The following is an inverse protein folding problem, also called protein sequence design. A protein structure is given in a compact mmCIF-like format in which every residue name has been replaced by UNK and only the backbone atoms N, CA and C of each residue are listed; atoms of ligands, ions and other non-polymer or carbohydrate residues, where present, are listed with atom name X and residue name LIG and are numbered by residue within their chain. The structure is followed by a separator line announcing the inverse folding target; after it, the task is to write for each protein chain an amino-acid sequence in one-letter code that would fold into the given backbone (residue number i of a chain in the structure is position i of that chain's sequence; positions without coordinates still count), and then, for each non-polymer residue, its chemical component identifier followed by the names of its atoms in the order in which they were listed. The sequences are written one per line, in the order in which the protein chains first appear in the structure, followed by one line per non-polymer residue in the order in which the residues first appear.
data_IF_735123976275
#
_entry.id   IF_735123976275
#
_cell.length_a   1.000
_cell.length_b   1.000
_cell.length_c   1.000
_cell.angle_alpha   90.00
_cell.angle_beta   90.00
_cell.angle_gamma   90.00
#
_symmetry.space_group_name_H-M   'P 1'
#
loop_
_entity.id
_entity.type
_entity.pdbx_description
1 polymer ?
#
# COMPACT_ATOMS: atom_id res chain seq x y z
N UNK A 1 2.35 -72.32 -6.41
CA UNK A 1 2.29 -72.69 -5.10
C UNK A 1 2.62 -70.97 -4.52
N UNK A 2 2.11 -70.48 -3.39
CA UNK A 2 1.03 -69.06 -3.27
C UNK A 2 1.35 -68.43 -2.75
N UNK A 3 0.99 -66.96 -3.09
CA UNK A 3 0.96 -65.38 -2.58
C UNK A 3 0.32 -65.60 -0.59
N UNK A 4 1.12 -65.12 -0.04
CA UNK A 4 0.54 -64.90 1.11
C UNK A 4 -0.67 -63.79 1.29
N UNK A 5 -1.40 -64.37 2.46
CA UNK A 5 -2.78 -63.75 2.83
C UNK A 5 -2.09 -62.14 3.40
N UNK A 6 -3.14 -61.21 3.66
CA UNK A 6 -3.04 -60.45 3.89
C UNK A 6 -3.42 -60.11 5.62
N UNK A 7 -2.90 -59.34 6.52
CA UNK A 7 -2.54 -59.11 7.86
C UNK A 7 -3.74 -58.02 8.22
N UNK A 8 -4.80 -58.60 8.52
CA UNK A 8 -5.80 -57.29 9.44
C UNK A 8 -5.13 -56.76 10.91
N UNK A 9 -4.84 -55.84 11.30
CA UNK A 9 -4.68 -55.04 12.34
C UNK A 9 -6.07 -55.25 13.30
N UNK A 10 -5.35 -55.99 14.14
CA UNK A 10 -6.62 -56.06 15.57
C UNK A 10 -6.47 -55.01 16.80
N UNK A 11 -7.76 -54.13 16.76
CA UNK A 11 -8.18 -53.23 17.43
C UNK A 11 -9.08 -52.78 17.53
N UNK A 12 -10.43 -52.98 19.24
CA UNK A 12 -11.55 -52.28 19.23
C UNK A 12 -10.87 -51.03 20.61
N UNK A 13 -11.52 -50.37 20.99
CA UNK A 13 -13.07 -50.47 21.79
C UNK A 13 -13.16 -49.11 20.98
N UNK A 14 -14.38 -48.68 20.65
CA UNK A 14 -15.53 -47.24 20.92
C UNK A 14 -15.78 -47.42 22.10
N UNK A 15 -15.73 -45.68 22.19
CA UNK A 15 -16.84 -45.56 23.18
C UNK A 15 -15.70 -45.17 24.56
N UNK A 16 -15.67 -43.18 24.24
CA UNK A 16 -15.36 -41.76 24.73
C UNK A 16 -15.92 -40.52 23.98
N UNK A 17 -17.18 -40.47 23.89
CA UNK A 17 -17.40 -38.99 23.90
C UNK A 17 -16.70 -37.92 23.35
N UNK A 18 -17.52 -37.28 21.98
CA UNK A 18 -17.48 -36.31 21.09
C UNK A 18 -18.27 -35.37 21.88
N UNK A 19 -16.91 -34.34 22.62
CA UNK A 19 -17.30 -32.97 22.66
C UNK A 19 -17.02 -32.29 21.37
N UNK A 20 -18.66 -32.64 20.91
CA UNK A 20 -18.10 -31.50 19.37
C UNK A 20 -18.74 -30.16 20.10
N UNK A 21 -17.91 -28.94 19.58
CA UNK A 21 -18.05 -27.56 19.70
C UNK A 21 -18.12 -27.28 18.25
N UNK A 22 -19.27 -27.01 17.71
CA UNK A 22 -19.35 -26.25 16.36
C UNK A 22 -18.52 -25.02 15.95
N UNK A 23 -17.90 -25.01 14.92
CA UNK A 23 -17.54 -23.85 13.87
C UNK A 23 -17.37 -23.61 12.50
N UNK A 24 -18.11 -22.84 11.97
CA UNK A 24 -17.92 -23.44 10.44
C UNK A 24 -16.58 -23.11 9.39
N UNK A 25 -16.49 -24.01 8.54
CA UNK A 25 -15.34 -24.09 7.41
C UNK A 25 -16.14 -22.52 6.14
N UNK A 26 -15.29 -21.78 6.06
CA UNK A 26 -15.25 -21.02 4.98
C UNK A 26 -14.00 -19.88 5.05
N UNK A 27 -13.50 -20.40 3.68
CA UNK A 27 -12.85 -19.27 2.63
C UNK A 27 -11.24 -18.94 3.65
N UNK A 28 -10.22 -19.54 1.63
CA UNK A 28 -8.93 -19.06 1.67
C UNK A 28 -8.69 -17.98 2.17
N UNK A 29 -7.41 -17.75 3.30
CA UNK A 29 -7.11 -16.77 3.73
C UNK A 29 -5.55 -16.66 4.03
N UNK A 30 -4.96 -16.23 2.96
CA UNK A 30 -3.30 -16.31 3.59
C UNK A 30 -3.11 -15.19 4.60
N UNK A 31 -3.35 -15.48 5.92
CA UNK A 31 -2.56 -14.78 7.35
C UNK A 31 -1.49 -15.89 8.15
N UNK A 32 -0.81 -15.92 8.02
CA UNK A 32 0.47 -16.75 8.53
C UNK A 32 0.85 -16.11 9.59
N UNK A 33 0.52 -16.52 10.50
CA UNK A 33 0.97 -16.29 12.37
C UNK A 33 0.23 -14.54 13.28
N UNK A 34 -0.72 -15.18 13.68
CA UNK A 34 -0.67 -14.39 15.06
C UNK A 34 -0.07 -15.32 16.14
N UNK A 35 1.18 -14.68 16.40
CA UNK A 35 2.20 -15.36 17.58
C UNK A 35 2.33 -14.10 18.23
N UNK A 36 1.69 -14.14 19.31
CA UNK A 36 1.81 -13.39 21.18
C UNK A 36 1.34 -12.06 20.72
N UNK A 37 0.24 -11.80 21.10
CA UNK A 37 -0.09 -10.54 21.81
C UNK A 37 0.73 -10.06 23.17
N UNK A 38 2.19 -9.48 23.03
CA UNK A 38 2.55 -9.07 23.97
C UNK A 38 1.92 -7.84 24.24
N UNK A 39 1.57 -7.68 25.41
CA UNK A 39 1.31 -6.43 26.35
C UNK A 39 1.76 -5.11 25.84
N UNK A 40 0.47 -4.36 25.29
CA UNK A 40 0.94 -3.07 24.79
C UNK A 40 1.10 -2.31 26.39
N UNK A 41 1.94 -1.74 26.24
CA UNK A 41 2.69 -0.46 26.53
C UNK A 41 3.21 0.71 25.75
N UNK A 42 2.87 1.78 26.00
CA UNK A 42 3.57 2.85 24.78
C UNK A 42 4.70 3.12 24.08
N UNK A 43 5.30 1.61 23.33
CA UNK A 43 6.70 2.11 22.88
C UNK A 43 6.23 3.03 21.84
N UNK A 44 7.69 3.89 20.75
CA UNK A 44 7.36 4.61 19.92
C UNK A 44 7.05 3.14 18.61
N UNK A 45 7.08 3.76 17.34
CA UNK A 45 6.39 2.88 16.59
C UNK A 45 7.26 2.43 15.62
N UNK A 46 7.13 1.22 15.09
CA UNK A 46 8.50 0.83 14.49
C UNK A 46 9.19 1.22 13.20
N UNK A 47 10.59 1.60 12.89
CA UNK A 47 10.80 1.77 11.57
C UNK A 47 9.94 1.52 10.77
N UNK A 48 9.70 0.25 10.37
CA UNK A 48 8.69 -0.50 9.44
C UNK A 48 7.24 0.82 9.05
N UNK A 49 6.80 0.65 10.67
CA UNK A 49 5.95 1.05 10.77
C UNK A 49 5.87 3.04 10.46
N UNK A 50 6.89 3.66 10.88
CA UNK A 50 7.43 5.00 10.17
C UNK A 50 7.21 4.62 8.77
N UNK A 51 8.15 3.78 8.07
CA UNK A 51 8.15 3.99 6.36
C UNK A 51 6.61 3.66 6.10
N UNK A 52 5.87 2.99 6.49
CA UNK A 52 4.64 2.64 5.84
C UNK A 52 3.46 3.99 6.11
N UNK A 53 3.88 4.23 7.37
CA UNK A 53 2.88 5.87 7.62
C UNK A 53 3.60 6.85 6.34
N UNK A 54 5.02 7.04 6.49
CA UNK A 54 5.12 8.20 5.36
C UNK A 54 4.89 7.84 3.72
N UNK A 55 5.27 6.55 3.58
CA UNK A 55 4.55 6.16 2.35
C UNK A 55 3.38 5.77 1.61
N UNK A 56 2.37 6.10 2.95
CA UNK A 56 0.96 6.33 2.92
C UNK A 56 1.11 7.98 2.32
N UNK A 57 1.35 8.82 3.61
CA UNK A 57 1.02 10.20 3.21
C UNK A 57 1.85 10.66 2.20
N UNK A 58 3.04 10.46 1.44
CA UNK A 58 3.41 10.71 0.42
C UNK A 58 2.60 10.62 -0.73
N UNK A 59 2.19 9.39 -0.75
CA UNK A 59 1.12 8.74 -1.64
C UNK A 59 0.21 9.58 -1.91
N UNK A 60 -0.61 9.93 -0.54
CA UNK A 60 -1.68 11.04 -0.40
C UNK A 60 -1.44 12.30 -1.04
N UNK A 61 -0.30 12.64 -0.78
CA UNK A 61 0.76 14.43 -1.29
C UNK A 61 0.72 14.23 -2.99
N UNK A 62 0.99 13.15 -3.60
CA UNK A 62 0.60 12.91 -5.20
C UNK A 62 -0.96 12.73 -5.06
N UNK A 63 -1.27 12.24 -4.86
CA UNK A 63 -2.88 12.28 -5.24
C UNK A 63 -3.69 13.46 -5.16
N UNK A 64 -3.29 14.57 -4.35
CA UNK A 64 -3.60 16.25 -3.81
C UNK A 64 -3.46 16.83 -4.96
N UNK A 65 -1.63 16.31 -5.47
CA UNK A 65 -1.57 17.20 -6.82
C UNK A 65 -2.00 17.12 -8.26
N UNK A 66 -2.67 15.61 -8.06
CA UNK A 66 -3.21 15.19 -9.42
C UNK A 66 -4.66 15.80 -9.15
N UNK A 67 -5.31 16.30 -8.20
CA UNK A 67 -6.63 16.92 -8.15
C UNK A 67 -6.42 18.71 -8.48
N UNK A 68 -5.13 18.77 -7.66
CA UNK A 68 -5.14 20.41 -8.40
C UNK A 68 -4.72 20.65 -10.03
N UNK A 69 -4.16 19.79 -10.79
CA UNK A 69 -4.04 19.47 -11.93
C UNK A 69 -5.10 19.48 -12.85
N UNK A 70 -5.83 18.67 -11.91
CA UNK A 70 -7.50 18.39 -13.09
C UNK A 70 -8.19 19.27 -12.58
N UNK A 71 -8.09 20.24 -11.14
CA UNK A 71 -9.13 21.08 -10.79
C UNK A 71 -8.60 22.17 -11.84
N UNK A 72 -7.55 22.58 -12.14
CA UNK A 72 -6.73 23.44 -12.96
C UNK A 72 -7.10 23.53 -14.60
N UNK A 73 -6.93 22.02 -15.09
CA UNK A 73 -6.75 21.67 -16.22
C UNK A 73 -8.01 20.87 -17.10
N UNK A 74 -9.32 21.05 -16.62
CA UNK A 74 -9.97 19.96 -16.88
C UNK A 74 -10.28 18.77 -17.99
N UNK A 75 -9.53 19.85 -19.02
CA UNK A 75 -9.13 18.83 -20.67
C UNK A 75 -8.28 17.50 -20.43
N UNK A 76 -7.60 17.90 -18.97
CA UNK A 76 -7.02 16.46 -18.82
C UNK A 76 -7.42 15.86 -18.06
N UNK A 77 -8.44 15.89 -17.55
CA UNK A 77 -9.27 15.00 -16.46
C UNK A 77 -9.72 13.36 -16.62
N UNK A 78 -9.94 13.45 -17.85
CA UNK A 78 -9.90 11.69 -18.76
C UNK A 78 -8.58 11.09 -18.03
N UNK A 79 -7.69 11.62 -18.79
CA UNK A 79 -6.64 11.19 -18.86
C UNK A 79 -5.66 10.80 -17.46
N UNK A 80 -5.67 12.10 -16.92
CA UNK A 80 -5.35 12.28 -15.13
C UNK A 80 -6.22 11.10 -14.63
N UNK A 81 -6.79 10.83 -14.86
CA UNK A 81 -7.81 10.67 -13.78
C UNK A 81 -7.48 8.97 -13.57
N UNK A 82 -6.79 8.33 -14.85
CA UNK A 82 -6.55 6.71 -14.30
C UNK A 82 -5.19 6.76 -13.80
N UNK A 83 -4.25 7.34 -13.78
CA UNK A 83 -3.15 7.71 -13.25
C UNK A 83 -3.49 8.18 -11.67
N UNK A 84 -4.30 8.79 -11.21
CA UNK A 84 -5.01 9.64 -9.95
C UNK A 84 -5.41 8.51 -9.08
N UNK A 85 -6.08 7.46 -9.90
CA UNK A 85 -6.65 6.59 -9.35
C UNK A 85 -5.62 5.40 -8.63
N UNK A 86 -4.62 4.74 -9.40
CA UNK A 86 -3.69 3.95 -8.74
C UNK A 86 -2.95 4.42 -8.08
N UNK A 87 -2.91 6.16 -7.99
CA UNK A 87 -1.76 6.66 -7.10
C UNK A 87 -2.71 7.00 -5.56
N UNK A 88 -4.08 6.77 -5.87
CA UNK A 88 -5.35 6.06 -4.56
C UNK A 88 -4.80 4.92 -4.33
N UNK A 89 -5.25 3.85 -5.16
CA UNK A 89 -4.59 2.28 -4.67
C UNK A 89 -3.08 2.45 -3.94
N UNK A 90 -2.12 2.84 -4.35
CA UNK A 90 -0.77 3.43 -3.64
C UNK A 90 -1.02 3.58 -1.73
N UNK A 91 -2.02 4.80 -2.17
CA UNK A 91 -2.24 4.76 -0.33
C UNK A 91 -3.12 3.93 0.56
N UNK A 92 -4.09 3.43 -0.50
CA UNK A 92 -5.08 1.90 0.58
C UNK A 92 -3.52 1.00 0.51
N UNK A 93 -2.72 0.71 -0.45
CA UNK A 93 -1.66 -0.50 -0.34
C UNK A 93 -1.01 -0.38 0.94
N UNK A 94 -0.34 1.17 1.14
CA UNK A 94 0.14 1.51 2.31
C UNK A 94 -0.45 1.79 3.99
N UNK A 95 -2.25 1.06 3.87
CA UNK A 95 -3.23 1.15 4.82
C UNK A 95 -3.69 2.91 5.59
N UNK A 96 -4.14 3.87 4.27
CA UNK A 96 -3.35 4.95 4.57
C UNK A 96 -5.20 5.55 3.71
N UNK A 97 -5.76 6.62 4.47
CA UNK A 97 -6.83 6.83 3.34
C UNK A 97 -6.93 8.28 2.38
N UNK A 98 -6.83 8.37 1.70
CA UNK A 98 -7.12 9.47 0.79
C UNK A 98 -8.21 10.51 1.79
N UNK A 99 -9.83 10.03 1.84
CA UNK A 99 -10.08 11.05 3.15
C UNK A 99 -9.37 11.96 4.06
N UNK A 100 -9.56 13.02 4.23
CA UNK A 100 -9.12 13.93 5.18
C UNK A 100 -9.31 13.58 6.30
N UNK A 101 -8.35 12.34 7.63
CA UNK A 101 -8.96 11.97 8.45
C UNK A 101 -8.39 13.41 9.45
N UNK A 102 -9.63 14.03 9.89
CA UNK A 102 -9.18 15.03 11.12
C UNK A 102 -9.10 14.51 12.17
N UNK A 103 -7.42 13.60 11.94
CA UNK A 103 -6.69 13.62 13.57
C UNK A 103 -6.01 14.83 13.91
N UNK A 104 -6.20 15.74 14.96
CA UNK A 104 -6.03 16.52 15.82
C UNK A 104 -4.75 16.47 16.42
N UNK A 105 -3.32 16.59 15.97
CA UNK A 105 -2.37 17.15 16.57
C UNK A 105 -1.32 18.10 16.05
N UNK A 106 -0.17 18.66 16.39
CA UNK A 106 -0.35 20.19 16.50
C UNK A 106 0.17 20.69 15.61
N UNK A 107 -0.02 21.81 15.08
CA UNK A 107 0.65 22.96 14.15
C UNK A 107 1.87 22.94 14.07
N UNK A 108 2.41 22.38 13.45
CA UNK A 108 3.76 22.61 12.79
C UNK A 108 3.56 23.71 11.96
N UNK A 109 4.75 25.13 12.28
CA UNK A 109 4.55 26.26 11.30
C UNK A 109 5.33 25.70 9.89
N UNK A 110 4.64 25.65 8.85
CA UNK A 110 5.44 24.92 7.85
C UNK A 110 5.06 24.11 6.50
N UNK A 111 3.29 24.00 6.60
CA UNK A 111 3.20 23.83 5.38
C UNK A 111 3.58 24.78 4.24
N UNK A 112 4.49 23.93 3.11
CA UNK A 112 4.48 24.77 2.04
C UNK A 112 3.37 25.19 1.31
N UNK A 113 2.98 26.43 1.16
CA UNK A 113 1.63 26.86 0.10
C UNK A 113 1.62 25.84 -0.33
N UNK A 114 -0.03 25.92 -1.02
CA UNK A 114 -0.58 25.11 -1.96
C UNK A 114 0.64 25.23 -3.40
N UNK A 115 1.07 24.32 -3.81
CA UNK A 115 2.15 24.32 -4.72
C UNK A 115 1.13 24.98 -5.95
N UNK A 116 1.80 26.49 -6.63
CA UNK A 116 0.44 26.60 -7.05
C UNK A 116 0.47 26.08 -8.67
N UNK A 117 -0.50 25.83 -9.24
CA UNK A 117 -0.79 25.19 -10.42
C UNK A 117 0.57 26.06 -11.33
N UNK A 118 1.03 25.28 -12.05
CA UNK A 118 1.58 26.12 -13.05
C UNK A 118 1.12 26.41 -14.08
N UNK A 119 1.30 27.52 -14.71
CA UNK A 119 0.61 28.58 -15.85
C UNK A 119 -0.10 28.05 -16.97
N UNK A 120 0.65 26.91 -16.99
CA UNK A 120 0.77 26.35 -18.91
C UNK A 120 0.31 24.73 -18.30
N UNK A 121 -0.97 24.08 -19.33
CA UNK A 121 -1.36 22.53 -18.93
C UNK A 121 0.30 21.76 -19.18
N UNK A 122 1.14 22.02 -19.93
CA UNK A 122 2.31 21.61 -20.34
C UNK A 122 3.79 21.88 -19.34
N UNK A 123 3.77 22.53 -18.40
CA UNK A 123 4.23 23.06 -17.12
C UNK A 123 3.65 21.75 -16.02
N UNK A 124 2.23 22.13 -16.17
CA UNK A 124 2.13 21.50 -15.01
C UNK A 124 1.86 19.40 -15.13
N UNK A 125 1.76 19.33 -16.46
CA UNK A 125 2.30 17.81 -16.83
C UNK A 125 3.41 17.55 -16.14
N UNK A 126 4.62 18.04 -16.47
CA UNK A 126 6.18 18.51 -16.25
C UNK A 126 6.14 18.38 -14.94
N UNK A 127 5.26 19.32 -14.49
CA UNK A 127 5.62 19.48 -12.79
C UNK A 127 5.03 17.72 -12.40
N UNK A 128 4.23 17.77 -12.54
CA UNK A 128 3.78 16.43 -12.28
C UNK A 128 4.35 15.18 -12.22
N UNK A 129 5.21 14.98 -13.64
CA UNK A 129 5.95 13.90 -14.01
C UNK A 129 7.41 14.30 -13.21
N UNK A 130 8.00 15.21 -12.78
CA UNK A 130 8.71 15.56 -11.80
C UNK A 130 8.42 15.03 -10.05
N UNK A 131 7.42 15.19 -9.77
CA UNK A 131 6.69 15.14 -8.53
C UNK A 131 7.13 13.00 -8.51
N UNK A 132 6.11 12.61 -9.50
CA UNK A 132 6.42 11.31 -9.72
C UNK A 132 7.62 10.81 -9.39
N UNK A 133 8.80 11.32 -10.48
CA UNK A 133 9.62 10.60 -10.38
C UNK A 133 10.85 10.87 -8.91
N UNK A 134 10.36 11.74 -8.64
CA UNK A 134 11.04 12.22 -7.19
C UNK A 134 10.69 11.40 -6.16
N UNK A 135 9.38 11.24 -6.38
CA UNK A 135 9.09 10.13 -5.32
C UNK A 135 8.93 8.69 -5.06
N UNK A 136 9.42 8.32 -6.70
CA UNK A 136 9.98 7.26 -7.24
C UNK A 136 11.34 7.11 -6.41
N UNK A 137 12.05 8.04 -6.44
CA UNK A 137 13.28 7.97 -6.54
C UNK A 137 13.85 8.06 -4.48
N UNK A 138 12.45 8.83 -4.06
CA UNK A 138 12.51 8.62 -2.88
C UNK A 138 12.14 6.99 -2.10
N UNK A 139 10.95 7.01 -2.73
CA UNK A 139 11.19 5.23 -2.53
C UNK A 139 12.20 4.02 -2.64
N UNK A 140 12.22 4.27 -3.33
CA UNK A 140 13.53 3.49 -4.04
C UNK A 140 14.67 3.56 -3.36
N UNK A 141 15.04 4.74 -2.80
CA UNK A 141 16.08 5.14 -1.36
C UNK A 141 15.54 4.13 -0.16
N UNK A 142 14.42 4.25 0.46
CA UNK A 142 13.69 3.71 1.98
C UNK A 142 13.95 2.22 1.34
N UNK A 143 13.80 1.54 0.48
CA UNK A 143 13.82 0.04 0.22
C UNK A 143 14.62 -0.35 0.79
N UNK A 144 15.88 0.25 1.61
CA UNK A 144 17.17 -0.28 1.98
C UNK A 144 17.03 -0.17 3.49
N UNK A 145 16.07 0.22 4.10
CA UNK A 145 16.01 0.55 5.24
C UNK A 145 14.80 -0.32 5.99
N UNK A 146 14.29 -0.91 5.37
CA UNK A 146 13.00 -1.32 5.75
C UNK A 146 13.06 -3.21 5.33
N UNK A 147 12.04 -4.06 5.96
CA UNK A 147 12.67 -5.79 5.76
C UNK A 147 11.31 -6.34 4.61
N UNK A 148 11.76 -7.10 4.03
CA UNK A 148 11.03 -8.23 3.41
C UNK A 148 9.99 -7.79 2.25
N UNK A 149 8.30 -7.81 2.97
CA UNK A 149 7.62 -7.45 2.27
C UNK A 149 7.31 -6.22 2.21
N UNK A 150 7.55 -5.33 2.56
CA UNK A 150 7.46 -3.58 2.70
C UNK A 150 8.27 -2.88 2.05
N UNK A 151 9.73 -3.57 1.81
CA UNK A 151 10.56 -3.62 1.01
C UNK A 151 10.36 -3.62 -0.73
N UNK A 152 9.51 -4.97 -0.89
CA UNK A 152 8.86 -5.32 -2.24
C UNK A 152 7.63 -4.67 -2.85
N UNK A 153 6.46 -4.18 -1.71
CA UNK A 153 5.45 -3.39 -1.73
C UNK A 153 6.25 -2.14 -2.08
N UNK A 154 7.27 -1.45 -1.43
CA UNK A 154 7.89 0.21 -1.88
C UNK A 154 8.82 -0.01 -3.18
N UNK A 155 9.05 -0.86 -3.61
CA UNK A 155 9.94 -1.23 -4.97
C UNK A 155 8.60 -1.45 -5.95
N UNK A 156 7.54 -1.87 -5.93
CA UNK A 156 6.75 -1.85 -6.87
C UNK A 156 5.70 -1.06 -6.99
N UNK A 157 5.77 -0.14 -5.98
CA UNK A 157 5.06 1.68 -6.15
C UNK A 157 6.07 2.69 -6.85
N UNK A 158 7.00 2.29 -6.35
CA UNK A 158 8.51 3.26 -6.96
C UNK A 158 8.83 3.14 -8.26
N UNK A 159 8.50 1.78 -9.29
CA UNK A 159 8.18 1.46 -10.22
C UNK A 159 7.42 1.78 -11.54
N UNK A 160 6.07 1.99 -10.70
CA UNK A 160 4.78 2.23 -11.07
C UNK A 160 4.63 3.66 -10.76
N UNK A 161 5.46 4.38 -10.28
CA UNK A 161 5.31 6.27 -9.98
C UNK A 161 6.43 6.45 -11.45
N UNK A 162 7.59 5.57 -11.37
CA UNK A 162 8.30 5.99 -12.62
C UNK A 162 7.54 5.45 -13.72
N UNK A 163 6.83 4.96 -13.91
CA UNK A 163 6.25 4.33 -14.93
C UNK A 163 4.92 6.26 -15.02
N UNK A 164 4.18 6.42 -14.25
CA UNK A 164 3.51 7.67 -14.15
C UNK A 164 4.70 8.68 -14.84
N UNK A 165 5.39 8.82 -14.10
CA UNK A 165 6.36 10.31 -14.62
C UNK A 165 6.80 10.00 -15.98
N UNK A 166 7.31 9.00 -16.43
CA UNK A 166 7.30 8.55 -17.93
C UNK A 166 6.11 8.42 -19.43
N UNK A 167 4.81 8.80 -18.46
CA UNK A 167 3.69 8.48 -19.35
C UNK A 167 3.45 10.07 -19.10
N UNK A 168 3.57 10.78 -18.29
CA UNK A 168 3.26 12.32 -17.92
C UNK A 168 4.40 13.22 -18.74
N UNK A 169 5.33 12.59 -19.21
CA UNK A 169 6.55 13.15 -19.82
C UNK A 169 6.11 13.24 -21.18
N UNK A 170 5.66 12.17 -21.56
CA UNK A 170 5.24 11.72 -22.93
C UNK A 170 4.35 12.70 -23.19
N UNK A 171 3.03 13.29 -22.21
CA UNK A 171 2.24 13.82 -22.19
C UNK A 171 2.46 15.15 -22.64
N UNK A 172 3.39 15.93 -22.04
CA UNK A 172 3.77 17.03 -22.30
C UNK A 172 4.49 17.52 -23.20
N UNK A 173 5.02 16.50 -24.23
CA UNK A 173 5.62 16.98 -25.64
C UNK A 173 4.46 17.51 -26.40
#
# INVERSE_FOLDING_TARGET
MPYPPPRTPSGPRRRTLLASAAGAALLVGCSSGAEEAEESTGGSPSVAERARTRAARDSRGIVERYDAVITAYPGLADRLGVLRAEAVRHVEAFGGTTRATASASPTVPGSPAPSAVPGTEKDALAGLAGAERSLADARAKSLLDVPGELARLLASVAAAGAAHAYLLTEAAK
#
